data_IF_113481421780
#
_entry.id   IF_113481421780
#
_cell.length_a   1.000
_cell.length_b   1.000
_cell.length_c   1.000
_cell.angle_alpha   90.00
_cell.angle_beta   90.00
_cell.angle_gamma   90.00
#
_symmetry.space_group_name_H-M   'P 1'
#
loop_
_entity.id
_entity.type
_entity.pdbx_description
1 polymer ?
#
# COMPACT_ATOMS: atom_id res chain seq x y z
N UNK A 1 -0.98 -10.16 -8.77
CA UNK A 1 0.04 -8.83 -8.72
C UNK A 1 1.07 -9.33 -9.33
N UNK A 2 2.01 -8.55 -10.58
CA UNK A 2 3.04 -8.77 -10.91
C UNK A 2 4.19 -8.28 -9.54
N UNK A 3 4.79 -8.98 -8.96
CA UNK A 3 5.96 -9.05 -7.82
C UNK A 3 7.11 -8.75 -8.54
N UNK A 4 7.54 -9.01 -9.51
CA UNK A 4 8.70 -8.38 -9.65
C UNK A 4 8.33 -7.00 -10.46
N UNK A 5 7.25 -6.72 -11.24
CA UNK A 5 7.51 -4.97 -11.71
C UNK A 5 6.89 -4.35 -10.12
N UNK A 6 6.68 -5.16 -9.30
CA UNK A 6 6.72 -4.20 -7.62
C UNK A 6 7.91 -3.99 -7.19
N UNK A 7 8.78 -4.91 -7.37
CA UNK A 7 10.05 -4.82 -6.91
C UNK A 7 11.37 -3.90 -7.57
N UNK A 8 10.98 -3.91 -9.20
CA UNK A 8 11.54 -2.82 -9.72
C UNK A 8 10.83 -1.64 -9.62
N UNK A 9 9.77 -1.26 -9.05
CA UNK A 9 9.11 -0.23 -9.12
C UNK A 9 9.73 0.72 -7.61
N UNK A 10 9.46 -0.14 -6.52
CA UNK A 10 10.33 -0.04 -4.82
C UNK A 10 11.62 0.38 -5.19
N UNK A 11 12.71 -0.56 -6.14
CA UNK A 11 13.66 0.06 -6.11
C UNK A 11 14.02 1.17 -6.94
N UNK A 12 13.09 1.56 -8.08
CA UNK A 12 13.27 2.77 -8.53
C UNK A 12 13.11 4.19 -7.50
N UNK A 13 11.73 4.00 -6.95
CA UNK A 13 11.63 4.82 -5.65
C UNK A 13 12.82 5.14 -4.54
N UNK A 14 13.11 3.53 -4.24
CA UNK A 14 14.51 3.97 -3.71
C UNK A 14 15.58 5.08 -4.31
N UNK A 15 15.96 4.91 -5.35
CA UNK A 15 16.70 5.91 -6.16
C UNK A 15 16.54 6.78 -6.41
N UNK A 16 15.29 7.15 -6.38
CA UNK A 16 14.50 8.41 -6.84
C UNK A 16 15.29 9.63 -5.43
N UNK A 17 15.28 10.61 -6.11
CA UNK A 17 15.67 12.08 -4.83
C UNK A 17 14.50 12.01 -4.38
N UNK A 18 14.58 12.24 -2.96
CA UNK A 18 13.40 12.84 -2.16
C UNK A 18 12.92 13.91 -2.51
N UNK A 19 13.65 14.99 -3.10
CA UNK A 19 13.66 16.37 -3.30
C UNK A 19 12.68 16.42 -4.85
N UNK A 20 12.91 15.39 -5.56
CA UNK A 20 12.29 14.87 -6.91
C UNK A 20 10.45 14.58 -7.34
N UNK A 21 9.64 15.89 -6.59
CA UNK A 21 8.42 15.13 -6.11
C UNK A 21 7.78 14.44 -7.66
N UNK A 22 7.77 14.77 -8.88
CA UNK A 22 7.48 14.24 -9.83
C UNK A 22 7.89 12.83 -9.66
N UNK A 23 9.24 12.48 -10.16
CA UNK A 23 9.68 11.29 -10.12
C UNK A 23 9.17 10.20 -9.03
N UNK A 24 9.08 11.00 -7.60
CA UNK A 24 8.58 10.45 -6.55
C UNK A 24 6.76 9.52 -7.12
N UNK A 25 6.02 10.76 -7.16
CA UNK A 25 4.55 10.52 -8.26
C UNK A 25 4.53 9.73 -8.85
N UNK A 26 5.65 9.38 -9.92
CA UNK A 26 5.44 8.39 -11.17
C UNK A 26 5.89 6.97 -10.31
N UNK A 27 6.76 6.62 -9.56
CA UNK A 27 7.07 5.53 -8.56
C UNK A 27 5.54 5.24 -8.16
N UNK A 28 4.86 6.74 -7.11
CA UNK A 28 3.86 5.81 -6.76
C UNK A 28 2.56 5.37 -7.68
N UNK A 29 2.26 6.20 -9.08
CA UNK A 29 1.07 5.49 -9.84
C UNK A 29 1.42 4.22 -10.17
N UNK A 30 2.51 4.20 -10.81
CA UNK A 30 3.08 2.58 -11.10
C UNK A 30 3.20 1.50 -9.75
N UNK A 31 3.46 1.95 -9.02
CA UNK A 31 2.93 1.56 -7.37
C UNK A 31 1.63 1.14 -7.29
N UNK A 32 0.50 2.15 -6.87
CA UNK A 32 -0.59 2.20 -7.18
C UNK A 32 -1.23 1.00 -8.24
N UNK A 33 -0.70 1.54 -9.36
CA UNK A 33 -1.60 0.18 -10.20
C UNK A 33 -1.30 -1.27 -10.68
N UNK A 34 -0.17 -1.42 -9.70
CA UNK A 34 0.42 -3.04 -9.78
C UNK A 34 -0.58 -3.41 -8.41
N UNK A 35 -0.33 -2.91 -7.66
CA UNK A 35 -1.06 -3.20 -6.12
C UNK A 35 -2.65 -3.26 -6.05
N UNK A 36 -3.47 -2.69 -7.01
CA UNK A 36 -4.80 -2.25 -7.29
C UNK A 36 -5.24 -2.99 -8.44
N UNK A 37 -4.06 -3.93 -9.28
CA UNK A 37 -4.50 -4.59 -10.05
C UNK A 37 -5.54 -5.82 -10.03
N UNK A 38 -4.75 -6.37 -8.78
CA UNK A 38 -5.69 -7.84 -8.11
C UNK A 38 -5.31 -8.02 -7.37
N UNK A 39 -6.16 -7.42 -6.21
CA UNK A 39 -6.55 -7.44 -4.88
C UNK A 39 -6.31 -8.83 -4.36
N UNK A 40 -6.77 -10.23 -4.82
CA UNK A 40 -6.60 -10.98 -4.37
C UNK A 40 -5.64 -11.49 -4.30
N UNK A 41 -4.52 -11.19 -5.47
CA UNK A 41 -3.55 -11.82 -5.42
C UNK A 41 -1.93 -10.86 -4.86
N UNK A 42 -2.79 -9.67 -4.37
CA UNK A 42 -2.09 -8.31 -3.43
C UNK A 42 -2.00 -9.15 -2.12
N UNK A 43 -3.22 -9.10 -1.65
CA UNK A 43 -3.36 -9.91 -0.34
C UNK A 43 -2.36 -11.67 -0.31
N UNK A 44 -2.71 -12.23 -0.66
CA UNK A 44 -1.71 -13.55 -1.21
C UNK A 44 0.04 -13.00 -1.07
N UNK A 45 0.81 -12.53 -1.56
CA UNK A 45 1.80 -11.78 -1.50
C UNK A 45 1.98 -11.03 -0.44
N UNK A 46 1.26 -10.23 0.14
CA UNK A 46 1.22 -9.30 1.88
C UNK A 46 1.29 -10.51 2.48
N UNK A 47 0.77 -11.56 2.74
CA UNK A 47 0.08 -12.74 3.38
C UNK A 47 1.71 -13.77 3.73
N UNK A 48 1.83 -13.84 2.65
CA UNK A 48 3.05 -14.77 1.87
C UNK A 48 4.78 -14.59 1.94
N UNK A 49 4.74 -13.72 1.41
CA UNK A 49 6.12 -13.21 0.28
C UNK A 49 6.35 -11.78 0.68
N UNK A 50 5.75 -11.18 1.29
CA UNK A 50 5.86 -9.16 2.03
C UNK A 50 7.07 -9.15 2.46
N UNK A 51 8.04 -9.02 2.53
CA UNK A 51 9.29 -8.46 3.39
C UNK A 51 8.80 -6.88 4.34
N UNK A 52 9.46 -7.27 5.36
CA UNK A 52 9.55 -5.36 6.34
C UNK A 52 9.88 -4.39 5.18
N UNK A 53 10.53 -4.19 4.68
CA UNK A 53 11.06 -3.05 4.06
C UNK A 53 9.79 -3.31 2.62
N UNK A 54 9.44 -4.18 1.85
CA UNK A 54 8.20 -3.91 1.28
C UNK A 54 6.89 -3.20 1.44
N UNK A 55 6.23 -4.02 2.90
CA UNK A 55 5.49 -3.46 3.67
C UNK A 55 5.67 -1.78 3.52
N UNK A 56 6.82 -1.33 4.18
CA UNK A 56 6.93 0.00 4.63
C UNK A 56 6.93 0.86 3.59
N UNK A 57 7.74 0.49 2.08
CA UNK A 57 6.82 1.37 0.84
C UNK A 57 5.41 1.52 -0.19
N UNK A 58 5.00 0.54 0.66
CA UNK A 58 3.42 0.26 0.61
C UNK A 58 2.65 1.03 1.35
N UNK A 59 3.27 1.79 1.95
CA UNK A 59 2.90 2.32 3.01
C UNK A 59 2.75 3.33 2.94
N UNK A 60 3.47 3.77 1.71
CA UNK A 60 3.28 5.60 0.93
C UNK A 60 2.47 5.63 0.11
N UNK A 61 1.73 4.73 -0.12
CA UNK A 61 0.79 4.40 -1.35
C UNK A 61 -0.25 3.56 -1.00
N UNK A 62 -0.79 3.02 0.08
CA UNK A 62 -1.76 1.60 0.02
C UNK A 62 -3.29 2.72 0.56
N UNK A 63 -2.93 3.78 1.14
CA UNK A 63 -4.52 4.67 1.27
C UNK A 63 -4.99 5.27 -0.43
N UNK A 64 -4.33 5.28 -1.18
CA UNK A 64 -4.28 5.56 -2.54
C UNK A 64 -5.38 4.14 -3.25
N UNK A 65 -4.37 3.28 -3.04
CA UNK A 65 -4.85 1.74 -3.53
C UNK A 65 -6.04 1.60 -2.98
N UNK A 66 -6.82 2.33 -1.82
CA UNK A 66 -7.34 1.67 -1.27
C UNK A 66 -8.88 2.33 -1.33
N UNK A 67 -8.22 3.95 -2.05
CA UNK A 67 -9.11 5.08 -2.57
C UNK A 67 -9.58 4.52 -3.79
N UNK A 68 -9.02 3.90 -4.77
CA UNK A 68 -9.14 3.41 -6.06
C UNK A 68 -9.73 2.16 -6.13
N UNK A 69 -9.63 1.25 -5.22
CA UNK A 69 -10.14 -0.45 -5.19
C UNK A 69 -10.69 -0.48 -3.34
N UNK A 70 -11.74 0.37 -2.74
CA UNK A 70 -12.21 -0.05 -1.91
C UNK A 70 -12.15 -1.67 -1.42
N UNK A 71 -11.79 -2.57 -0.27
CA UNK A 71 -11.64 -3.43 0.18
C UNK A 71 -10.67 -3.61 1.31
N UNK A 72 -12.30 -3.97 2.24
CA UNK A 72 -11.89 -4.36 3.74
C UNK A 72 -10.58 -6.07 4.00
N UNK A 73 -11.26 -6.80 2.87
CA UNK A 73 -10.27 -7.46 3.29
C UNK A 73 -8.43 -7.19 3.13
N UNK A 74 -8.38 -6.21 2.73
CA UNK A 74 -6.58 -5.86 2.26
C UNK A 74 -6.78 -4.82 3.46
N UNK A 75 -7.01 -4.19 3.74
CA UNK A 75 -6.70 -3.12 4.54
C UNK A 75 -6.76 -3.86 6.02
N UNK A 76 -7.94 -4.80 6.35
CA UNK A 76 -7.53 -6.14 7.07
C UNK A 76 -6.27 -6.34 7.40
N UNK A 77 -5.88 -7.17 6.14
CA UNK A 77 -4.63 -8.10 5.62
C UNK A 77 -3.35 -6.85 6.17
N UNK A 78 -3.23 -5.80 5.67
CA UNK A 78 -2.39 -4.78 5.75
C UNK A 78 -2.54 -4.44 7.24
N UNK A 79 -3.20 -4.59 8.26
CA UNK A 79 -3.43 -4.02 9.74
C UNK A 79 -2.88 -5.32 10.59
N UNK A 80 -3.26 -6.33 9.69
CA UNK A 80 -2.26 -8.22 10.71
C UNK A 80 -0.83 -8.12 10.49
N UNK A 81 -0.62 -7.31 9.29
CA UNK A 81 1.11 -7.39 9.08
C UNK A 81 1.70 -6.49 10.54
N UNK A 82 0.69 -5.31 10.76
CA UNK A 82 1.61 -4.80 12.24
C UNK A 82 1.80 -5.44 13.16
N UNK A 83 0.98 -6.62 13.60
CA UNK A 83 2.46 -7.52 14.77
C UNK A 83 3.13 -8.22 14.14
N UNK A 84 3.53 -8.61 12.57
CA UNK A 84 4.61 -9.19 11.92
C UNK A 84 6.08 -8.57 11.93
N UNK A 85 5.36 -6.92 11.96
CA UNK A 85 6.47 -5.67 11.37
C UNK A 85 6.45 -4.57 12.21
N UNK A 86 6.65 -5.03 13.93
CA UNK A 86 6.28 -4.07 14.63
C UNK A 86 7.16 -2.44 14.57
N UNK A 87 8.41 -3.20 14.15
CA UNK A 87 9.53 -1.90 13.87
C UNK A 87 9.21 -0.73 13.20
N UNK A 88 8.63 -1.61 11.93
CA UNK A 88 8.54 -0.59 10.56
C UNK A 88 7.03 0.06 11.13
N UNK A 89 5.89 -0.65 11.17
CA UNK A 89 4.94 0.25 11.91
C UNK A 89 5.24 1.56 12.63
N UNK A 90 6.38 1.02 13.86
CA UNK A 90 6.30 2.37 14.68
C UNK A 90 7.00 3.44 14.45
N UNK A 91 8.31 3.02 13.02
CA UNK A 91 8.86 4.01 12.29
C UNK A 91 7.93 4.52 11.20
N UNK A 92 7.18 4.41 10.45
CA UNK A 92 6.92 5.05 9.66
C UNK A 92 5.11 5.35 9.46
N UNK A 93 4.47 5.05 10.98
CA UNK A 93 3.42 5.29 11.47
C UNK A 93 2.76 4.55 10.97
N UNK A 94 2.64 3.26 10.37
CA UNK A 94 1.92 3.06 9.59
C UNK A 94 0.30 2.60 10.06
N UNK A 95 0.28 2.50 11.86
CA UNK A 95 -1.04 2.76 12.03
C UNK A 95 -2.13 4.04 11.92
N UNK A 96 -1.27 4.89 11.49
CA UNK A 96 -1.98 6.29 10.91
C UNK A 96 -2.23 6.38 9.67
N UNK A 97 -1.72 5.46 8.68
CA UNK A 97 -2.19 5.16 7.33
C UNK A 97 -3.26 4.01 7.31
N UNK A 98 -3.53 3.16 8.26
CA UNK A 98 -4.64 2.27 8.31
C UNK A 98 -5.85 3.20 8.79
N UNK A 99 -5.99 4.03 9.40
CA UNK A 99 -6.77 4.83 10.04
C UNK A 99 -7.51 5.84 8.95
N UNK A 100 -6.39 5.89 8.17
CA UNK A 100 -6.38 7.04 6.56
C UNK A 100 -7.49 5.81 5.93
N UNK A 101 -6.87 4.52 5.63
CA UNK A 101 -7.62 3.44 4.58
C UNK A 101 -9.06 3.39 5.44
N UNK A 102 -9.27 3.17 6.65
CA UNK A 102 -10.52 3.09 7.43
C UNK A 102 -11.41 4.18 7.28
N UNK A 103 -11.42 5.31 7.11
CA UNK A 103 -11.68 6.61 6.98
C UNK A 103 -11.95 6.61 5.39
N UNK A 104 -11.17 6.40 4.54
CA UNK A 104 -11.44 5.95 3.14
C UNK A 104 -13.30 5.34 2.75
N UNK A 105 -12.69 4.11 3.59
CA UNK A 105 -13.42 2.24 3.35
C UNK A 105 -14.88 3.43 3.97
N UNK A 106 -15.01 3.77 4.86
CA UNK A 106 -16.07 4.27 5.64
C UNK A 106 -16.89 5.75 4.76
N UNK A 107 -16.41 6.13 4.55
CA UNK A 107 -16.72 7.07 3.57
C UNK A 107 -17.37 6.20 1.80
N UNK A 108 -16.80 5.52 1.60
CA UNK A 108 -17.17 4.40 0.77
C UNK A 108 -18.70 3.77 0.72
N UNK A 109 -18.89 3.50 1.90
CA UNK A 109 -19.86 2.76 2.45
C UNK A 109 -20.97 3.71 2.63
N UNK A 110 -20.65 4.93 3.17
CA UNK A 110 -21.63 6.01 3.63
C UNK A 110 -22.35 6.71 2.16
N UNK A 111 -21.38 7.34 1.33
CA UNK A 111 -21.81 8.34 0.00
C UNK A 111 -21.19 6.99 -1.32
N UNK A 112 -20.82 6.44 -1.56
CA UNK A 112 -19.64 5.29 -2.61
C UNK A 112 -21.37 4.66 -3.31
N UNK A 113 -22.90 5.02 -3.57
CA UNK A 113 -23.88 4.58 -4.09
C UNK A 113 -23.56 5.03 -5.34
N UNK A 114 -23.07 3.45 -6.24
CA UNK A 114 -23.44 2.75 -6.95
C UNK A 114 -24.66 2.31 -7.13
#
# INVERSE_FOLDING_TARGET
MDINSFREVIKQREETDNEWDYGIEQCWKKEIEILSEDIPSTIEFLKNECTADEYSWISEVIDAVVDKVPSKELVQCYTELMAKFPEECQKYNIKGVIEICEGILKWEEENGKK
#
